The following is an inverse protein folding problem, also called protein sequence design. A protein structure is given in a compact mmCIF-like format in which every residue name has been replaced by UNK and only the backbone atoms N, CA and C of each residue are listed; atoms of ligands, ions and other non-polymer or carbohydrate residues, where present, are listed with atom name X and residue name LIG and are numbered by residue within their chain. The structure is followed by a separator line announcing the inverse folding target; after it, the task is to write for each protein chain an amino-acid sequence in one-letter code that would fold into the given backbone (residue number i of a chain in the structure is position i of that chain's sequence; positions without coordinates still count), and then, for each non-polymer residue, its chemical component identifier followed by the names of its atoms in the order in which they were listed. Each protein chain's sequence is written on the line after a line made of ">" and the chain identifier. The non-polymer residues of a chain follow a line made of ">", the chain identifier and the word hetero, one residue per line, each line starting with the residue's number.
data_IF_507552545723
#
_entry.id   IF_507552545723
#
_cell.length_a   1.000
_cell.length_b   1.000
_cell.length_c   1.000
_cell.angle_alpha   90.00
_cell.angle_beta   90.00
_cell.angle_gamma   90.00
#
_symmetry.space_group_name_H-M   'P 1'
#
loop_
_entity.id
_entity.type
_entity.pdbx_description
1 polymer ?
#
# COMPACT_ATOMS: atom_id res chain seq x y z
N UNK A 1 11.64 24.18 -21.00
CA UNK A 1 10.18 24.07 -21.42
C UNK A 1 9.30 23.17 -20.83
N UNK A 2 8.52 23.71 -19.43
CA UNK A 2 7.48 23.09 -19.17
C UNK A 2 6.92 23.48 -18.21
N UNK A 3 6.29 24.93 -18.95
CA UNK A 3 5.72 25.83 -17.95
C UNK A 3 3.96 26.16 -18.89
N UNK A 4 2.85 25.39 -18.00
CA UNK A 4 1.87 26.29 -18.57
C UNK A 4 0.40 24.79 -17.93
N UNK A 5 0.48 24.05 -17.72
CA UNK A 5 -0.88 23.10 -17.11
C UNK A 5 -1.89 23.42 -15.91
N UNK A 6 -1.27 24.85 -15.48
CA UNK A 6 -2.15 25.15 -13.73
C UNK A 6 -2.77 26.49 -14.19
N UNK A 7 -3.82 26.67 -15.26
CA UNK A 7 -4.44 27.57 -15.24
C UNK A 7 -6.01 27.74 -14.53
N UNK A 8 -6.08 28.83 -13.82
CA UNK A 8 -7.43 29.35 -13.13
C UNK A 8 -8.44 28.90 -13.05
N UNK A 9 -9.25 29.58 -11.71
CA UNK A 9 -10.38 29.05 -10.97
C UNK A 9 -11.40 29.15 -11.61
N UNK A 10 -13.05 28.50 -11.50
CA UNK A 10 -13.75 28.48 -11.22
C UNK A 10 -14.62 27.99 -10.32
N UNK A 11 -15.06 28.53 -8.87
CA UNK A 11 -16.64 28.97 -9.27
C UNK A 11 -17.04 27.97 -7.98
N UNK A 12 -17.80 28.14 -7.22
CA UNK A 12 -18.38 27.46 -5.89
C UNK A 12 -19.83 26.43 -6.03
N UNK A 13 -19.92 25.35 -5.62
CA UNK A 13 -21.03 24.83 -5.23
C UNK A 13 -21.27 24.31 -4.10
N UNK A 14 -22.21 24.44 -3.43
CA UNK A 14 -22.36 24.01 -1.95
C UNK A 14 -22.05 22.62 -1.70
N UNK A 15 -21.04 22.48 -0.81
CA UNK A 15 -21.09 21.02 -0.23
C UNK A 15 -22.00 20.50 0.98
N UNK A 16 -23.10 19.63 0.47
CA UNK A 16 -23.84 19.02 1.24
C UNK A 16 -23.20 18.40 2.11
N UNK A 17 -23.16 18.74 3.26
CA UNK A 17 -22.53 17.90 4.46
C UNK A 17 -22.71 16.74 4.46
N UNK A 18 -22.19 15.68 4.61
CA UNK A 18 -22.21 14.42 5.07
C UNK A 18 -21.41 14.55 6.28
N UNK A 19 -21.67 14.47 7.43
CA UNK A 19 -21.42 14.77 8.79
C UNK A 19 -20.77 13.12 8.98
N UNK A 20 -19.68 13.26 8.62
CA UNK A 20 -19.05 12.22 9.32
C UNK A 20 -17.46 12.86 10.53
N UNK A 21 -18.08 12.53 11.87
CA UNK A 21 -17.29 13.04 12.80
C UNK A 21 -15.84 12.65 12.71
N UNK A 22 -14.98 13.75 13.26
CA UNK A 22 -13.26 14.22 12.82
C UNK A 22 -13.30 12.79 13.05
N UNK A 23 -12.97 11.55 11.97
CA UNK A 23 -11.40 11.15 12.00
C UNK A 23 -10.48 11.34 12.12
N UNK A 24 -10.03 12.08 13.14
CA UNK A 24 -8.20 12.58 13.36
C UNK A 24 -7.34 11.76 14.38
N UNK A 25 -8.73 10.62 15.12
CA UNK A 25 -7.36 10.14 16.15
C UNK A 25 -7.17 8.32 15.72
N UNK A 26 -8.42 7.72 15.08
CA UNK A 26 -8.85 6.50 14.95
C UNK A 26 -7.31 5.81 13.80
N UNK A 27 -6.89 6.46 13.36
CA UNK A 27 -5.69 6.15 12.20
C UNK A 27 -4.21 5.83 13.32
N UNK A 28 -4.47 6.57 14.72
CA UNK A 28 -3.01 6.34 15.09
C UNK A 28 -2.96 5.73 15.78
N UNK A 29 -3.57 4.83 16.56
CA UNK A 29 -3.65 3.47 17.29
C UNK A 29 -3.71 2.42 16.69
N UNK A 30 -4.17 2.25 14.94
CA UNK A 30 -3.77 0.85 14.81
C UNK A 30 -2.65 0.64 13.88
N UNK A 31 -2.07 1.68 13.41
CA UNK A 31 -0.64 2.39 12.80
C UNK A 31 0.71 1.19 13.63
N UNK A 32 -0.03 1.65 14.86
CA UNK A 32 1.59 1.11 15.91
C UNK A 32 0.80 -0.96 15.66
N UNK A 33 0.09 -1.33 15.79
CA UNK A 33 -0.02 -2.69 15.51
C UNK A 33 0.60 -3.10 14.15
N UNK A 34 0.20 -2.18 13.34
CA UNK A 34 1.12 -2.58 11.67
C UNK A 34 2.47 -2.14 11.44
N UNK A 35 3.08 -2.99 11.97
CA UNK A 35 4.43 -3.10 11.77
C UNK A 35 5.42 -2.30 10.86
N UNK A 36 5.11 -0.88 11.31
CA UNK A 36 6.24 0.14 10.57
C UNK A 36 7.50 0.31 11.19
N UNK A 37 7.92 -0.04 12.42
CA UNK A 37 8.56 0.49 13.59
C UNK A 37 9.83 -0.52 13.68
N UNK A 38 10.10 -2.20 12.45
CA UNK A 38 10.35 -3.24 13.21
C UNK A 38 10.92 -3.49 11.97
N UNK A 39 10.62 -3.67 10.46
CA UNK A 39 11.20 -3.44 9.73
C UNK A 39 12.64 -3.30 9.05
N UNK A 40 12.85 -2.06 9.94
CA UNK A 40 14.58 -1.51 9.64
C UNK A 40 15.62 -2.05 10.09
N UNK A 41 15.63 -2.70 11.18
CA UNK A 41 16.31 -3.87 12.16
C UNK A 41 15.65 -5.58 12.03
N UNK A 42 14.70 -6.00 11.05
CA UNK A 42 14.89 -7.50 11.14
C UNK A 42 16.42 -8.30 11.52
N UNK A 43 16.79 -8.90 12.06
CA UNK A 43 18.29 -9.65 12.51
C UNK A 43 18.32 -10.51 11.77
N UNK A 44 17.33 -11.62 11.51
CA UNK A 44 17.26 -12.49 10.59
C UNK A 44 16.23 -12.79 9.50
N UNK A 45 16.44 -13.87 8.66
CA UNK A 45 15.06 -13.96 7.34
C UNK A 45 13.79 -14.43 8.31
N UNK A 46 14.08 -14.99 9.09
CA UNK A 46 12.87 -15.47 9.96
C UNK A 46 12.05 -14.13 10.97
N UNK A 47 12.92 -13.47 11.22
CA UNK A 47 12.09 -12.13 12.08
C UNK A 47 11.41 -11.61 10.88
N UNK A 48 11.98 -11.45 9.65
CA UNK A 48 11.62 -10.73 8.95
C UNK A 48 9.97 -11.17 8.11
N UNK A 49 10.12 -12.59 7.71
CA UNK A 49 9.23 -13.42 7.78
C UNK A 49 7.54 -13.06 8.49
N UNK A 50 8.20 -13.35 9.51
CA UNK A 50 6.98 -12.81 10.79
C UNK A 50 6.09 -11.67 10.92
N UNK A 51 7.61 -10.21 10.43
CA UNK A 51 7.28 -8.67 10.27
C UNK A 51 5.96 -8.52 9.11
N UNK A 52 6.71 -9.17 7.83
CA UNK A 52 5.83 -9.62 6.85
C UNK A 52 4.78 -10.00 6.87
N UNK A 53 4.38 -11.11 7.61
CA UNK A 53 3.26 -11.57 8.02
C UNK A 53 2.35 -10.74 8.70
N UNK A 54 2.85 -10.25 9.48
CA UNK A 54 2.13 -8.97 10.49
C UNK A 54 1.54 -8.26 9.61
N UNK A 55 2.37 -7.75 8.75
CA UNK A 55 2.22 -6.46 7.67
C UNK A 55 1.01 -6.79 7.14
N UNK A 56 1.16 -7.77 6.63
CA UNK A 56 -0.27 -8.54 5.80
C UNK A 56 -1.00 -8.73 6.24
N UNK A 57 -1.33 -8.82 7.62
CA UNK A 57 -2.46 -8.89 8.73
C UNK A 57 -3.37 -7.53 8.74
N UNK A 58 -2.63 -6.32 8.87
CA UNK A 58 -3.23 -4.77 8.45
C UNK A 58 -4.11 -5.17 8.17
N UNK A 59 -6.05 -4.22 8.75
CA UNK A 59 -6.50 -4.01 8.17
C UNK A 59 -6.51 -2.65 6.59
N UNK A 60 -5.21 -1.97 6.60
CA UNK A 60 -5.04 -1.08 5.87
C UNK A 60 -4.91 -1.82 4.71
N UNK A 61 -4.35 -3.29 4.26
CA UNK A 61 -4.05 -3.77 3.10
C UNK A 61 -5.04 -5.03 2.57
N UNK A 62 -5.69 -5.31 3.81
CA UNK A 62 -6.40 -6.41 3.61
C UNK A 62 -7.52 -6.36 2.66
N UNK A 63 -8.23 -5.37 2.64
CA UNK A 63 -9.05 -5.18 0.73
C UNK A 63 -8.18 -5.62 -0.43
N UNK A 64 -7.22 -5.36 -0.65
CA UNK A 64 -6.35 -5.67 -1.65
C UNK A 64 -5.90 -7.18 -1.79
N UNK A 65 -5.69 -7.53 -0.51
CA UNK A 65 -5.27 -9.04 0.17
C UNK A 65 -5.91 -9.91 -0.03
N UNK A 66 -6.94 -9.62 0.11
CA UNK A 66 -8.20 -10.65 0.13
C UNK A 66 -9.01 -10.64 -1.23
N UNK A 67 -8.71 -9.93 -2.02
CA UNK A 67 -9.61 -9.46 -3.58
C UNK A 67 -8.80 -10.50 -4.33
N UNK A 68 -9.63 -10.28 -5.47
CA UNK A 68 -9.05 -11.42 -6.74
C UNK A 68 -7.32 -11.21 -7.21
N UNK A 69 -6.51 -10.03 -6.66
CA UNK A 69 -5.44 -9.27 -6.72
C UNK A 69 -4.68 -10.25 -6.02
N UNK A 70 -5.07 -10.55 -4.73
CA UNK A 70 -4.73 -10.65 -3.39
C UNK A 70 -3.58 -11.85 -3.22
N UNK A 71 -3.22 -12.36 -4.24
CA UNK A 71 -2.11 -13.55 -4.24
C UNK A 71 -0.42 -12.79 -4.56
N UNK A 72 -1.15 -11.93 -6.02
CA UNK A 72 -0.19 -11.33 -6.70
C UNK A 72 0.54 -10.10 -5.89
N UNK A 73 -0.67 -9.40 -4.86
CA UNK A 73 -0.44 -8.44 -3.79
C UNK A 73 0.75 -9.52 -2.99
N UNK A 74 0.07 -10.07 -2.41
CA UNK A 74 1.25 -10.86 -1.40
C UNK A 74 2.08 -11.27 -1.79
N UNK A 75 2.68 -11.36 -3.38
CA UNK A 75 3.49 -11.82 -3.25
C UNK A 75 4.75 -10.44 -4.11
N UNK A 76 3.99 -9.83 -4.21
CA UNK A 76 4.80 -8.54 -5.07
C UNK A 76 5.38 -7.70 -3.16
N UNK A 77 4.54 -7.79 -2.49
CA UNK A 77 4.40 -6.83 -0.52
C UNK A 77 5.28 -8.07 -0.17
N UNK A 78 6.05 -9.22 -0.37
CA UNK A 78 6.57 -10.49 0.20
C UNK A 78 8.36 -9.71 -0.57
N UNK A 79 8.29 -10.08 -1.62
CA UNK A 79 9.14 -9.42 -2.65
C UNK A 79 9.93 -8.38 -1.95
N UNK A 80 9.35 -7.10 -2.19
CA UNK A 80 10.04 -5.94 -1.64
C UNK A 80 10.48 -5.74 -0.28
N UNK A 81 9.69 -6.46 0.64
CA UNK A 81 10.06 -6.27 1.95
C UNK A 81 11.42 -7.15 1.80
N UNK A 82 11.42 -8.49 1.04
CA UNK A 82 12.54 -8.94 1.72
C UNK A 82 13.84 -8.63 0.60
N UNK A 83 14.14 -7.57 -0.53
CA UNK A 83 14.58 -7.27 -1.15
C UNK A 83 15.68 -6.38 -0.94
N UNK A 84 16.77 -6.82 -1.17
CA UNK A 84 18.50 -6.73 -0.62
C UNK A 84 18.78 -5.56 -1.28
N UNK A 85 18.13 -5.20 -2.77
CA UNK A 85 18.77 -4.61 -3.93
C UNK A 85 18.64 -2.78 -3.42
N UNK A 86 19.73 -2.09 -3.71
CA UNK A 86 19.64 -0.54 -3.88
C UNK A 86 18.42 0.24 -4.05
N UNK A 87 18.26 -0.28 -5.35
CA UNK A 87 16.31 0.11 -5.31
C UNK A 87 15.96 -1.24 -4.90
N UNK A 88 15.14 -0.93 -3.87
CA UNK A 88 13.97 -1.90 -3.33
C UNK A 88 13.24 -2.55 -4.04
N UNK A 89 12.90 -3.69 -4.45
CA UNK A 89 12.37 -4.08 -5.80
C UNK A 89 12.23 -4.36 -6.86
N UNK A 90 13.51 -3.94 -7.29
CA UNK A 90 14.12 -3.86 -8.69
C UNK A 90 14.24 -5.69 -9.20
N UNK A 91 14.80 -6.46 -8.37
CA UNK A 91 14.69 -7.83 -8.55
C UNK A 91 13.36 -8.05 -8.05
N UNK A 92 12.08 -7.77 -7.87
CA UNK A 92 10.71 -7.98 -7.78
C UNK A 92 9.97 -7.56 -8.97
N UNK A 93 10.58 -7.07 -10.42
CA UNK A 93 9.57 -6.31 -11.36
C UNK A 93 8.77 -7.36 -12.15
N UNK A 94 9.11 -8.30 -12.25
CA UNK A 94 8.12 -9.37 -13.03
C UNK A 94 6.86 -9.41 -11.80
N UNK A 95 6.60 -9.62 -10.73
CA UNK A 95 5.62 -10.04 -9.69
C UNK A 95 5.08 -8.73 -9.38
N UNK A 96 5.76 -7.52 -9.53
CA UNK A 96 4.93 -6.06 -9.41
C UNK A 96 4.07 -6.00 -10.73
N UNK A 97 4.59 -6.19 -11.83
CA UNK A 97 3.72 -6.56 -12.96
C UNK A 97 2.77 -7.20 -13.26
N UNK A 98 2.74 -8.47 -12.52
CA UNK A 98 1.84 -9.65 -12.43
C UNK A 98 0.40 -8.60 -11.63
N UNK A 99 1.31 -8.57 -10.31
CA UNK A 99 0.00 -7.32 -9.68
C UNK A 99 -0.55 -6.29 -10.14
N UNK A 100 0.01 -5.53 -11.10
CA UNK A 100 -0.41 -4.56 -11.84
C UNK A 100 -1.32 -4.65 -13.22
N UNK A 101 -1.04 -6.20 -13.23
CA UNK A 101 -2.38 -6.51 -14.14
C UNK A 101 -3.35 -7.11 -13.96
N UNK A 102 -3.35 -7.46 -12.76
CA UNK A 102 -4.31 -8.58 -12.41
C UNK A 102 -5.05 -8.00 -11.65
N UNK A 103 -5.37 -6.77 -12.04
CA UNK A 103 -6.59 -5.72 -11.39
C UNK A 103 -7.10 -5.95 -13.13
N UNK A 104 -6.73 -6.00 -13.99
CA UNK A 104 -7.26 -5.83 -15.58
C UNK A 104 -8.11 -6.96 -16.01
N UNK A 105 -7.69 -7.81 -15.18
CA UNK A 105 -8.14 -9.33 -15.60
C UNK A 105 -10.07 -9.16 -15.11
N UNK A 106 -10.59 -8.33 -14.62
CA UNK A 106 -11.88 -7.97 -14.10
C UNK A 106 -12.81 -7.37 -14.67
N UNK A 107 -12.61 -6.91 -16.38
CA UNK A 107 -13.43 -6.88 -17.00
C UNK A 107 -14.39 -5.74 -16.87
N UNK A 108 -14.25 -4.57 -16.40
CA UNK A 108 -14.75 -3.18 -16.17
C UNK A 108 -14.68 -2.18 -16.99
#
# INVERSE_FOLDING_TARGET
>A
MWRGMWGTAAADAPDAASTAPAATDARKQDAAECGSREMAEARTDEELDSAIKTALECPCVSGIRDGPCGPFFVAAFTCYHKSKDIIKGAECFHVNVAFAVSGQASGW
#
